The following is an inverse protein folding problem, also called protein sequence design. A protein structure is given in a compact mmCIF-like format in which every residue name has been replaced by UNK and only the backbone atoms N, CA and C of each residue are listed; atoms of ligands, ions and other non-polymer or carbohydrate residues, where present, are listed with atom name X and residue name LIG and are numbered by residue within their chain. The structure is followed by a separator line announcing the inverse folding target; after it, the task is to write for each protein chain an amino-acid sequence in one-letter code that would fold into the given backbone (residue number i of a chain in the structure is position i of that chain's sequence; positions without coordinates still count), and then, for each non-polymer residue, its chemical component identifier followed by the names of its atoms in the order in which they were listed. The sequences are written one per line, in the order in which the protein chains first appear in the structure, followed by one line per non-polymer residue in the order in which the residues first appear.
data_IF_101103610320
#
_entry.id   IF_101103610320
#
_cell.length_a   1.000
_cell.length_b   1.000
_cell.length_c   1.000
_cell.angle_alpha   90.00
_cell.angle_beta   90.00
_cell.angle_gamma   90.00
#
_symmetry.space_group_name_H-M   'P 1'
#
loop_
_entity.id
_entity.type
_entity.pdbx_description
1 polymer ?
#
# COMPACT_ATOMS: atom_id res chain seq x y z
N UNK A 1 4.01 20.22 0.92
CA UNK A 1 5.44 20.46 0.85
C UNK A 1 6.79 20.54 1.60
N UNK A 2 6.56 21.36 3.00
CA UNK A 2 8.16 21.13 3.81
C UNK A 2 8.10 19.34 4.50
N UNK A 3 7.37 18.97 4.32
CA UNK A 3 7.81 16.80 4.83
C UNK A 3 8.96 16.54 4.07
N UNK A 4 8.94 17.00 3.06
CA UNK A 4 10.05 16.34 2.40
C UNK A 4 11.20 16.06 2.95
N UNK A 5 11.91 17.30 4.06
CA UNK A 5 12.80 17.49 4.35
C UNK A 5 12.96 16.69 5.86
N UNK A 6 12.08 16.44 6.66
CA UNK A 6 12.35 15.61 7.57
C UNK A 6 12.14 13.79 7.03
N UNK A 7 11.46 13.97 5.83
CA UNK A 7 11.11 12.37 5.56
C UNK A 7 12.45 12.19 4.69
N UNK A 8 13.16 13.01 3.80
CA UNK A 8 14.39 12.62 3.19
C UNK A 8 15.40 12.79 3.87
N UNK A 9 15.27 13.34 5.46
CA UNK A 9 16.74 12.98 7.03
C UNK A 9 16.27 11.38 7.07
N UNK A 10 15.32 11.59 7.55
CA UNK A 10 14.73 9.93 8.15
C UNK A 10 15.05 8.93 7.31
N UNK A 11 14.72 8.62 5.72
CA UNK A 11 15.39 8.08 4.80
C UNK A 11 16.98 7.82 4.98
N UNK A 12 17.68 8.69 5.33
CA UNK A 12 19.22 8.58 4.94
C UNK A 12 20.02 8.55 5.78
N UNK A 13 19.26 8.68 7.39
CA UNK A 13 19.99 8.44 8.50
C UNK A 13 19.38 7.06 9.30
N UNK A 14 17.61 6.84 8.84
CA UNK A 14 17.21 5.79 9.37
C UNK A 14 17.40 4.54 8.32
N UNK A 15 15.87 5.09 7.23
CA UNK A 15 15.65 3.81 6.57
C UNK A 15 16.72 3.20 5.57
N UNK A 16 17.65 3.84 4.93
CA UNK A 16 18.34 3.46 4.19
C UNK A 16 19.65 2.19 5.28
N UNK A 17 20.07 2.86 6.14
CA UNK A 17 21.21 1.73 7.06
C UNK A 17 20.72 0.81 7.24
N UNK A 18 19.16 0.73 8.05
CA UNK A 18 18.58 -0.27 8.50
C UNK A 18 18.61 -1.47 6.86
N UNK A 19 17.69 -0.59 6.06
CA UNK A 19 17.34 -1.25 5.16
C UNK A 19 18.69 -2.07 4.23
N UNK A 20 19.74 -1.59 4.35
CA UNK A 20 21.03 -2.04 3.92
C UNK A 20 21.78 -2.96 4.68
N UNK A 21 21.88 -2.67 5.97
CA UNK A 21 22.48 -3.47 7.20
C UNK A 21 21.51 -5.10 7.01
N UNK A 22 20.24 -5.25 6.79
CA UNK A 22 19.30 -6.27 6.35
C UNK A 22 19.79 -7.05 5.48
N UNK A 23 19.72 -5.96 4.15
CA UNK A 23 20.31 -7.05 2.52
C UNK A 23 21.80 -7.52 2.81
N UNK A 24 22.65 -6.75 3.44
CA UNK A 24 23.72 -7.30 3.77
C UNK A 24 24.22 -8.79 4.69
N UNK A 25 23.50 -8.61 5.74
CA UNK A 25 22.99 -9.77 6.27
C UNK A 25 23.00 -10.94 5.76
N UNK A 26 21.67 -10.82 4.86
CA UNK A 26 20.96 -11.71 4.23
C UNK A 26 21.72 -12.63 3.22
N UNK A 27 22.67 -11.82 2.35
CA UNK A 27 23.35 -11.95 1.38
C UNK A 27 24.51 -12.48 1.96
N UNK A 28 25.11 -12.37 3.03
CA UNK A 28 26.38 -13.00 3.53
C UNK A 28 25.90 -14.58 4.26
N UNK A 29 24.80 -14.36 5.27
CA UNK A 29 24.41 -15.20 5.79
C UNK A 29 24.09 -16.90 4.86
N UNK A 30 23.16 -16.35 3.91
CA UNK A 30 22.20 -17.17 2.88
C UNK A 30 21.30 -18.00 4.09
N UNK A 31 20.97 -17.47 4.74
CA UNK A 31 20.10 -17.94 5.85
C UNK A 31 18.58 -17.34 5.59
N UNK A 32 17.39 -17.85 6.18
CA UNK A 32 16.22 -17.47 6.67
C UNK A 32 16.07 -16.59 7.82
N UNK A 33 15.26 -16.20 7.89
CA UNK A 33 14.81 -14.96 9.26
C UNK A 33 15.16 -15.67 10.76
N UNK A 34 14.84 -16.83 10.79
CA UNK A 34 14.90 -17.76 12.13
C UNK A 34 16.25 -18.34 12.30
N UNK A 35 17.13 -19.56 11.07
CA UNK A 35 18.22 -19.65 11.35
C UNK A 35 19.49 -18.43 11.44
N UNK A 36 19.33 -17.53 10.67
CA UNK A 36 20.63 -16.25 10.63
C UNK A 36 20.58 -16.60 12.38
N UNK A 37 19.98 -16.40 12.97
CA UNK A 37 20.06 -15.78 14.99
C UNK A 37 20.74 -16.82 15.76
N UNK A 38 20.65 -18.12 14.71
CA UNK A 38 21.76 -19.26 15.47
C UNK A 38 22.93 -18.80 15.50
N UNK A 39 23.52 -18.24 14.40
CA UNK A 39 24.73 -18.06 14.07
C UNK A 39 25.02 -16.56 14.64
N UNK A 40 24.60 -15.62 14.78
CA UNK A 40 24.48 -14.28 15.14
C UNK A 40 24.29 -14.03 16.56
N UNK A 41 23.57 -14.81 17.23
CA UNK A 41 23.29 -14.34 18.76
C UNK A 41 21.76 -15.31 19.23
N UNK A 42 22.48 -16.61 19.49
CA UNK A 42 20.90 -17.56 19.88
C UNK A 42 19.85 -17.67 20.61
N UNK A 43 20.15 -16.52 21.46
CA UNK A 43 19.14 -15.52 22.46
C UNK A 43 17.90 -15.34 21.79
N UNK A 44 18.39 -14.27 20.53
CA UNK A 44 17.62 -13.59 19.79
C UNK A 44 16.75 -14.66 18.48
N UNK A 45 16.87 -15.96 18.75
CA UNK A 45 16.27 -16.57 17.91
C UNK A 45 14.73 -16.37 17.59
N UNK A 46 14.01 -15.83 19.12
CA UNK A 46 12.30 -15.77 19.25
C UNK A 46 11.94 -14.29 18.34
N UNK A 47 12.97 -13.55 17.90
CA UNK A 47 12.93 -12.06 16.60
C UNK A 47 12.27 -13.19 15.30
N UNK A 48 13.14 -13.89 14.90
CA UNK A 48 12.29 -15.10 13.75
C UNK A 48 10.91 -15.43 13.65
N UNK A 49 10.60 -16.02 14.88
CA UNK A 49 8.69 -16.20 15.22
C UNK A 49 8.36 -14.79 15.05
N UNK A 50 8.61 -14.31 15.72
CA UNK A 50 7.49 -12.64 15.94
C UNK A 50 7.45 -12.31 14.42
N UNK A 51 8.71 -12.34 13.72
CA UNK A 51 8.36 -11.64 12.70
C UNK A 51 7.16 -12.68 11.95
N UNK A 52 7.12 -13.98 12.09
CA UNK A 52 6.37 -15.07 11.03
C UNK A 52 4.88 -14.60 11.50
N UNK A 53 4.94 -14.78 12.73
CA UNK A 53 3.12 -14.27 13.69
C UNK A 53 3.26 -12.51 13.31
N UNK A 54 3.83 -11.99 13.15
CA UNK A 54 3.40 -10.59 12.35
C UNK A 54 2.77 -10.39 11.06
N UNK A 55 3.74 -11.33 10.03
CA UNK A 55 3.70 -11.08 8.86
C UNK A 55 2.31 -12.16 8.63
N UNK A 56 1.60 -13.32 9.31
CA UNK A 56 0.39 -13.75 9.67
C UNK A 56 -0.78 -12.58 9.89
N UNK A 57 -0.59 -12.03 10.53
CA UNK A 57 -1.43 -10.76 10.93
C UNK A 57 -1.56 -9.85 9.76
N UNK A 58 -0.52 -9.30 9.37
CA UNK A 58 -0.28 -8.73 7.85
C UNK A 58 -1.34 -8.85 6.90
N UNK A 59 -0.73 -10.30 6.70
CA UNK A 59 -1.69 -11.16 5.48
C UNK A 59 -2.67 -11.51 5.57
N UNK A 60 -3.27 -10.98 6.77
CA UNK A 60 -5.03 -11.14 6.89
C UNK A 60 -5.49 -9.84 6.64
N UNK A 61 -4.91 -9.01 6.83
CA UNK A 61 -5.61 -7.06 6.62
C UNK A 61 -5.33 -7.00 5.37
N UNK A 62 -4.13 -7.05 4.69
CA UNK A 62 -3.34 -6.78 3.21
C UNK A 62 -3.92 -7.64 2.41
N UNK A 63 -4.75 -8.75 2.20
CA UNK A 63 -5.01 -9.75 1.65
C UNK A 63 -7.25 -9.35 1.68
N UNK A 64 -7.38 -8.42 2.32
CA UNK A 64 -8.98 -7.84 2.34
C UNK A 64 -8.68 -6.61 1.35
N UNK A 65 -7.76 -6.06 2.06
CA UNK A 65 -8.08 -4.65 0.99
C UNK A 65 -8.00 -4.89 -0.41
N UNK A 66 -6.84 -6.11 -0.73
CA UNK A 66 -6.47 -6.52 -2.47
C UNK A 66 -7.83 -6.45 -2.77
N UNK A 67 -8.65 -7.36 -1.65
CA UNK A 67 -9.92 -8.33 -1.91
C UNK A 67 -11.39 -7.12 -2.61
N UNK A 68 -10.86 -6.00 -1.94
CA UNK A 68 -11.79 -4.62 -2.32
C UNK A 68 -11.47 -4.17 -3.43
N UNK A 69 -9.94 -3.60 -3.61
CA UNK A 69 -9.37 -3.53 -5.35
C UNK A 69 -9.79 -4.35 -6.31
N UNK A 70 -10.13 -5.82 -5.87
CA UNK A 70 -10.13 -6.82 -7.26
C UNK A 70 -12.19 -6.44 -7.45
N UNK A 71 -12.65 -6.42 -5.91
CA UNK A 71 -14.16 -5.90 -6.72
C UNK A 71 -14.61 -4.67 -6.87
N UNK A 72 -13.92 -4.13 -7.17
CA UNK A 72 -13.95 -2.70 -7.59
C UNK A 72 -13.23 -2.96 -9.10
N UNK A 73 -12.20 -3.31 -9.30
CA UNK A 73 -12.25 -3.97 -10.59
C UNK A 73 -13.14 -4.72 -11.40
N UNK A 74 -13.69 -5.94 -11.28
CA UNK A 74 -14.59 -6.57 -11.59
C UNK A 74 -15.43 -5.78 -11.94
N UNK A 75 -16.47 -4.72 -10.89
CA UNK A 75 -17.67 -3.63 -11.19
C UNK A 75 -16.87 -3.16 -12.04
N UNK A 76 -15.91 -2.42 -12.29
CA UNK A 76 -15.57 -1.14 -13.67
C UNK A 76 -16.12 -1.71 -14.93
N UNK A 77 -16.35 -3.30 -15.03
CA UNK A 77 -16.40 -3.70 -16.35
C UNK A 77 -17.91 -3.73 -16.72
N UNK A 78 -18.77 -2.81 -16.00
CA UNK A 78 -20.45 -2.49 -16.27
C UNK A 78 -19.90 -1.17 -17.09
N UNK A 79 -21.55 -1.34 -17.78
CA UNK A 79 -21.35 -0.20 -18.93
C UNK A 79 -21.69 0.95 -18.51
N UNK A 80 -22.41 1.34 -17.05
CA UNK A 80 -21.92 2.20 -16.54
C UNK A 80 -21.46 2.79 -15.00
N UNK A 81 -20.71 3.57 -14.34
CA UNK A 81 -19.76 2.64 -13.36
C UNK A 81 -20.66 2.59 -12.18
N UNK A 82 -20.92 1.23 -11.34
CA UNK A 82 -21.73 0.93 -9.91
C UNK A 82 -21.72 2.32 -8.98
N UNK A 83 -20.71 3.21 -9.24
CA UNK A 83 -20.61 4.49 -8.42
C UNK A 83 -20.90 5.91 -8.99
N UNK A 84 -21.25 5.97 -9.83
CA UNK A 84 -21.43 7.35 -10.75
C UNK A 84 -23.14 8.03 -10.49
N UNK A 85 -24.13 7.08 -10.35
CA UNK A 85 -25.35 7.18 -9.95
C UNK A 85 -25.99 6.88 -8.42
N UNK A 86 -26.89 7.79 -8.02
CA UNK A 86 -27.96 7.51 -7.03
C UNK A 86 -28.69 5.80 -7.17
N UNK A 87 -29.36 5.69 -8.63
CA UNK A 87 -30.58 4.65 -8.88
C UNK A 87 -29.86 3.21 -8.66
N UNK A 88 -29.49 3.20 -7.92
CA UNK A 88 -28.73 1.45 -6.88
C UNK A 88 -29.93 1.30 -5.98
N UNK A 89 -29.79 -0.36 -6.15
CA UNK A 89 -30.69 -1.00 -4.60
C UNK A 89 -29.89 -0.84 -3.14
N UNK A 90 -28.10 -0.40 -3.43
CA UNK A 90 -28.09 -0.46 -2.15
C UNK A 90 -27.83 1.04 -2.09
N UNK A 91 -28.54 1.90 -2.17
CA UNK A 91 -28.72 3.27 -1.99
C UNK A 91 -29.33 4.16 -1.24
N UNK A 92 -28.91 4.87 -0.37
CA UNK A 92 -30.27 5.29 0.55
C UNK A 92 -31.01 7.05 -0.06
N UNK A 93 -31.71 7.15 0.41
CA UNK A 93 -32.27 8.39 -0.01
C UNK A 93 -31.80 9.91 0.28
N UNK A 94 -30.06 9.49 0.92
CA UNK A 94 -29.50 10.37 1.46
C UNK A 94 -28.17 10.55 0.21
N UNK A 95 -28.23 9.75 -0.64
CA UNK A 95 -27.56 9.53 -1.63
C UNK A 95 -27.68 10.96 -2.50
N UNK A 96 -26.92 11.87 -2.63
CA UNK A 96 -26.89 12.62 -3.73
C UNK A 96 -25.98 12.97 -4.83
N UNK A 97 -25.98 12.77 -5.83
CA UNK A 97 -25.28 13.35 -7.36
C UNK A 97 -24.93 14.71 -7.22
N UNK A 98 -24.03 14.65 -7.08
CA UNK A 98 -23.77 16.41 -6.80
C UNK A 98 -22.55 16.73 -8.50
N UNK A 99 -22.57 16.20 -8.86
CA UNK A 99 -21.68 16.22 -10.28
C UNK A 99 -23.18 16.55 -11.84
N UNK A 100 -24.83 15.66 -11.05
CA UNK A 100 -25.24 16.26 -12.17
C UNK A 100 -26.21 17.64 -12.03
N UNK A 101 -26.57 17.76 -10.61
CA UNK A 101 -27.06 19.04 -10.47
C UNK A 101 -26.46 20.19 -10.07
N UNK A 102 -26.46 21.77 -10.08
CA UNK A 102 -26.39 22.86 -10.03
C UNK A 102 -26.79 23.26 -8.87
N UNK A 103 -28.05 22.90 -8.22
CA UNK A 103 -28.44 23.58 -7.06
C UNK A 103 -29.23 22.15 -5.99
N UNK A 104 -27.13 21.80 -5.21
CA UNK A 104 -27.40 20.85 -4.45
C UNK A 104 -26.96 21.30 -3.15
N UNK A 105 -27.63 21.55 -1.93
CA UNK A 105 -27.71 21.96 -0.86
C UNK A 105 -26.86 20.39 0.28
N UNK A 106 -25.62 20.41 0.36
CA UNK A 106 -24.97 19.67 1.01
C UNK A 106 -25.18 19.64 2.71
N UNK A 107 -25.71 18.61 3.00
CA UNK A 107 -25.92 18.54 4.58
C UNK A 107 -25.09 17.69 5.45
N UNK A 108 -24.85 17.38 6.70
CA UNK A 108 -24.36 16.66 7.04
C UNK A 108 -24.70 15.07 7.41
N UNK A 109 -26.15 14.88 6.54
CA UNK A 109 -26.27 13.55 6.46
C UNK A 109 -25.96 13.04 4.30
N UNK A 110 -26.23 14.05 4.04
CA UNK A 110 -25.73 13.89 2.57
C UNK A 110 -24.48 12.95 2.46
N UNK A 111 -24.78 12.10 1.71
CA UNK A 111 -23.76 10.78 1.21
C UNK A 111 -23.38 11.29 -0.30
N UNK A 112 -21.98 10.77 -0.74
CA UNK A 112 -21.67 10.80 -2.34
C UNK A 112 -22.08 9.50 -2.63
N UNK A 113 -22.09 9.35 -3.82
CA UNK A 113 -22.74 7.57 -4.54
C UNK A 113 -21.48 6.42 -4.23
N UNK A 114 -20.91 7.43 -4.24
CA UNK A 114 -19.23 6.56 -4.19
C UNK A 114 -18.86 6.46 -2.67
N UNK A 115 -19.37 6.89 -1.69
CA UNK A 115 -19.14 6.62 -0.79
C UNK A 115 -20.06 5.64 -0.15
N UNK A 116 -21.46 5.42 -0.46
CA UNK A 116 -22.62 4.48 -0.84
C UNK A 116 -22.23 3.34 -0.98
N UNK A 117 -21.32 3.27 -1.92
CA UNK A 117 -20.95 1.79 -2.94
C UNK A 117 -19.60 1.51 -2.05
N UNK A 118 -18.88 2.32 -1.43
CA UNK A 118 -17.77 1.34 -0.71
C UNK A 118 -18.75 1.10 0.46
N UNK A 119 -19.13 2.03 1.55
CA UNK A 119 -19.76 1.53 3.05
C UNK A 119 -20.97 0.53 2.90
N UNK A 120 -21.90 0.57 2.02
CA UNK A 120 -22.66 -0.04 2.12
C UNK A 120 -23.42 -1.26 0.83
N UNK A 121 -22.06 -1.28 0.02
CA UNK A 121 -22.07 -2.47 -1.54
C UNK A 121 -20.84 -3.42 -1.38
N UNK A 122 -19.64 -2.54 -0.62
CA UNK A 122 -18.73 -3.12 -0.64
C UNK A 122 -18.32 -4.02 0.07
N UNK A 123 -18.72 -3.23 1.14
CA UNK A 123 -18.14 -3.43 3.40
C UNK A 123 -19.08 -3.96 3.52
N UNK A 124 -20.58 -3.31 3.19
CA UNK A 124 -22.15 -3.82 3.86
C UNK A 124 -21.61 -3.64 5.10
N UNK A 125 -21.02 -2.40 5.65
CA UNK A 125 -20.73 -1.87 7.50
C UNK A 125 -22.26 -1.40 7.99
N UNK A 126 -23.17 -1.81 7.20
CA UNK A 126 -24.63 -0.93 8.27
C UNK A 126 -25.08 -2.44 8.59
N UNK A 127 -24.71 -3.61 8.45
CA UNK A 127 -24.77 -5.31 8.57
C UNK A 127 -24.37 -5.26 9.94
N UNK A 128 -23.14 -4.54 10.57
CA UNK A 128 -22.74 -4.36 11.27
C UNK A 128 -22.92 -3.78 12.51
N UNK A 129 -23.08 -4.28 13.58
CA UNK A 129 -23.14 -3.56 15.06
C UNK A 129 -21.95 -2.84 15.70
N UNK A 130 -20.74 -2.84 15.32
CA UNK A 130 -19.75 -2.47 15.45
C UNK A 130 -18.90 -3.56 15.76
N UNK A 131 -17.69 -3.88 17.02
CA UNK A 131 -16.70 -4.63 16.71
C UNK A 131 -17.20 -5.77 17.63
N UNK A 132 -17.91 -5.45 18.40
CA UNK A 132 -18.89 -6.34 19.00
C UNK A 132 -19.78 -7.83 18.15
N UNK A 133 -20.08 -6.79 17.16
CA UNK A 133 -21.36 -7.37 16.44
C UNK A 133 -20.65 -7.30 14.84
N UNK A 134 -19.62 -7.69 14.12
CA UNK A 134 -19.33 -7.60 13.15
C UNK A 134 -20.20 -7.74 11.48
N UNK A 135 -21.57 -8.60 12.46
CA UNK A 135 -21.77 -9.04 11.03
C UNK A 135 -21.76 -10.42 10.36
N UNK A 136 -22.47 -10.86 9.36
CA UNK A 136 -21.72 -11.97 8.33
C UNK A 136 -20.92 -12.01 7.09
N UNK A 137 -20.18 -13.24 6.43
CA UNK A 137 -19.94 -13.19 5.49
C UNK A 137 -20.20 -12.75 4.45
N UNK A 138 -19.38 -11.44 3.77
CA UNK A 138 -20.13 -11.14 2.38
C UNK A 138 -19.06 -12.51 1.62
N UNK A 139 -20.20 -13.01 0.43
CA UNK A 139 -19.82 -14.12 -0.05
C UNK A 139 -18.96 -13.79 -1.43
N UNK A 140 -19.24 -12.67 -1.78
CA UNK A 140 -18.31 -11.45 -3.04
C UNK A 140 -16.86 -11.48 -2.42
N UNK A 141 -16.78 -11.13 -1.65
CA UNK A 141 -15.30 -10.43 -1.08
C UNK A 141 -14.39 -12.08 -0.58
N UNK A 142 -15.26 -13.06 -0.24
CA UNK A 142 -15.23 -14.14 0.01
C UNK A 142 -14.44 -15.04 -1.37
N UNK A 143 -14.89 -14.97 -2.30
CA UNK A 143 -14.73 -14.87 -3.91
C UNK A 143 -13.40 -14.46 -4.10
N UNK A 144 -13.59 -13.55 -3.61
CA UNK A 144 -11.94 -12.70 -4.61
C UNK A 144 -10.95 -12.98 -3.68
N UNK A 145 -11.35 -13.02 -2.10
CA UNK A 145 -10.33 -13.56 -1.58
C UNK A 145 -9.34 -14.53 -1.78
N UNK A 146 -10.34 -15.73 -1.74
CA UNK A 146 -9.88 -16.98 -2.59
C UNK A 146 -9.42 -16.79 -3.79
N UNK A 147 -9.88 -15.83 -4.58
CA UNK A 147 -8.83 -15.77 -6.13
C UNK A 147 -7.43 -15.10 -5.63
N UNK A 148 -7.68 -14.09 -4.64
CA UNK A 148 -6.38 -13.86 -4.18
C UNK A 148 -5.17 -14.87 -3.85
N UNK A 149 -5.50 -15.65 -2.81
CA UNK A 149 -4.54 -16.62 -2.28
C UNK A 149 -4.43 -17.65 -3.34
N UNK A 150 -5.37 -17.82 -4.53
CA UNK A 150 -5.00 -19.03 -5.53
C UNK A 150 -3.91 -18.13 -6.27
N UNK A 151 -3.94 -16.67 -7.10
CA UNK A 151 -2.68 -16.37 -7.06
C UNK A 151 -1.06 -16.67 -6.58
N UNK A 152 -1.53 -15.54 -5.50
CA UNK A 152 -0.44 -16.03 -4.83
C UNK A 152 0.28 -17.53 -4.64
N UNK A 153 -0.55 -18.44 -4.07
CA UNK A 153 -0.31 -19.92 -4.42
C UNK A 153 0.83 -20.23 -5.72
N UNK A 154 -0.41 -20.00 -6.67
CA UNK A 154 1.09 -20.26 -8.05
C UNK A 154 1.84 -19.41 -8.01
N UNK A 155 1.70 -18.16 -7.99
CA UNK A 155 3.19 -17.37 -8.14
C UNK A 155 4.03 -17.74 -6.61
N UNK A 156 3.83 -18.62 -5.96
CA UNK A 156 4.86 -18.60 -4.87
C UNK A 156 5.43 -20.55 -5.14
N UNK A 157 4.38 -21.22 -5.64
CA UNK A 157 4.89 -22.30 -5.55
C UNK A 157 5.58 -23.14 -6.10
N UNK A 158 6.31 -22.73 -6.91
CA UNK A 158 8.02 -22.90 -7.53
C UNK A 158 8.94 -22.08 -6.73
N UNK A 159 9.01 -21.37 -5.74
CA UNK A 159 9.52 -20.95 -5.21
C UNK A 159 9.86 -19.27 -5.79
N UNK A 160 11.50 -18.97 -5.28
CA UNK A 160 11.83 -17.55 -5.91
C UNK A 160 12.07 -17.44 -7.45
N UNK A 161 11.98 -18.46 -8.37
CA UNK A 161 12.16 -18.81 -9.53
C UNK A 161 10.94 -18.71 -10.41
N UNK A 162 9.76 -18.43 -9.87
CA UNK A 162 8.17 -18.70 -10.51
C UNK A 162 8.18 -17.14 -10.19
N UNK A 163 8.04 -16.75 -8.48
CA UNK A 163 8.03 -15.51 -7.61
C UNK A 163 8.48 -14.11 -9.30
N UNK A 164 9.96 -14.80 -9.12
CA UNK A 164 10.57 -13.91 -10.13
C UNK A 164 10.13 -12.91 -11.27
N UNK A 165 9.60 -14.25 -11.98
CA UNK A 165 9.04 -14.27 -13.19
C UNK A 165 7.46 -13.36 -12.73
N UNK A 166 6.47 -13.29 -12.46
CA UNK A 166 5.31 -12.78 -11.56
C UNK A 166 5.86 -11.30 -11.65
N UNK A 167 6.98 -11.06 -10.67
CA UNK A 167 7.05 -9.79 -10.14
C UNK A 167 7.56 -8.94 -11.88
N UNK A 168 8.15 -9.25 -12.95
CA UNK A 168 8.49 -8.62 -13.74
C UNK A 168 7.25 -7.93 -14.17
N UNK A 169 6.02 -8.76 -14.40
CA UNK A 169 4.72 -8.01 -14.52
C UNK A 169 4.23 -6.78 -13.29
N UNK A 170 3.76 -7.56 -12.02
CA UNK A 170 3.30 -6.88 -10.95
C UNK A 170 4.16 -5.85 -10.19
N UNK A 171 5.67 -5.43 -10.54
CA UNK A 171 6.47 -4.60 -10.03
C UNK A 171 6.38 -3.55 -11.21
N UNK A 172 5.93 -3.74 -12.16
CA UNK A 172 6.38 -2.73 -13.55
C UNK A 172 5.04 -1.71 -13.92
N UNK A 173 4.00 -2.84 -13.78
CA UNK A 173 3.10 -2.54 -14.52
C UNK A 173 1.93 -1.32 -13.15
N UNK A 174 2.42 -0.94 -12.02
CA UNK A 174 1.82 -0.03 -11.34
C UNK A 174 2.27 1.20 -11.85
N UNK A 175 3.87 1.40 -12.42
CA UNK A 175 4.68 3.02 -13.12
C UNK A 175 3.60 2.78 -14.74
N UNK A 176 3.11 1.83 -15.32
CA UNK A 176 2.80 2.22 -16.73
C UNK A 176 0.98 3.02 -16.20
N UNK A 177 0.15 2.22 -14.99
CA UNK A 177 -0.88 3.00 -14.83
C UNK A 177 -0.45 4.34 -14.25
N UNK A 178 0.44 4.42 -13.33
CA UNK A 178 1.02 5.67 -12.65
C UNK A 178 1.45 7.26 -13.85
N UNK A 179 1.55 6.40 -14.48
CA UNK A 179 1.91 7.24 -15.79
C UNK A 179 0.99 8.19 -16.92
N UNK A 180 -0.36 7.09 -17.08
CA UNK A 180 -1.14 7.21 -17.68
C UNK A 180 -2.25 7.98 -17.05
N UNK A 181 -1.96 7.56 -15.49
CA UNK A 181 -3.22 8.40 -14.55
C UNK A 181 -2.45 9.94 -14.36
N UNK A 182 -0.99 9.97 -14.22
CA UNK A 182 -0.22 11.23 -14.62
C UNK A 182 -0.57 12.15 -15.43
N UNK A 183 -0.82 11.89 -16.79
CA UNK A 183 -0.81 12.38 -17.96
C UNK A 183 -2.00 12.63 -18.04
N UNK A 184 -3.32 11.88 -17.30
CA UNK A 184 -4.68 12.45 -17.68
C UNK A 184 -4.79 13.10 -16.35
N UNK A 185 -4.48 13.07 -15.13
CA UNK A 185 -4.43 13.89 -14.04
C UNK A 185 -4.28 15.46 -14.46
N UNK A 186 -2.59 15.14 -15.11
CA UNK A 186 -2.30 16.97 -15.70
C UNK A 186 -3.20 17.64 -16.53
N UNK A 187 -3.85 16.75 -17.43
CA UNK A 187 -4.24 17.36 -18.70
C UNK A 187 -6.40 17.83 -18.30
N UNK A 188 -6.49 17.62 -17.00
CA UNK A 188 -7.57 18.03 -16.74
C UNK A 188 -7.77 19.31 -16.00
N UNK A 189 -9.10 20.24 -16.11
CA UNK A 189 -8.94 21.76 -15.78
C UNK A 189 -8.52 21.72 -14.24
N UNK A 190 -8.17 22.76 -14.16
CA UNK A 190 -7.45 22.76 -12.50
C UNK A 190 -6.97 22.10 -11.36
N UNK A 191 -6.30 21.14 -12.53
CA UNK A 191 -5.59 20.06 -11.64
C UNK A 191 -4.01 21.09 -10.56
N UNK A 192 -3.42 22.27 -11.63
CA UNK A 192 -2.45 22.88 -10.68
C UNK A 192 -2.96 23.35 -8.80
N UNK A 193 -4.38 23.22 -8.83
CA UNK A 193 -4.87 23.58 -7.57
C UNK A 193 -4.51 22.45 -6.43
N UNK A 194 -4.39 20.78 -6.99
CA UNK A 194 -3.82 19.85 -5.95
C UNK A 194 -2.51 20.03 -5.71
N UNK A 195 -1.85 20.04 -6.91
CA UNK A 195 -0.27 19.73 -7.21
C UNK A 195 0.12 21.05 -5.88
N UNK A 196 -0.53 22.49 -6.18
CA UNK A 196 -0.04 23.72 -5.04
C UNK A 196 -0.33 23.12 -3.68
N UNK A 197 -1.53 22.21 -3.68
CA UNK A 197 -1.95 22.34 -2.48
C UNK A 197 -1.02 21.13 -1.66
N UNK A 198 -0.29 20.51 -2.58
CA UNK A 198 0.73 19.26 -1.81
C UNK A 198 2.08 19.65 -1.94
N UNK A 199 2.79 20.70 -3.07
CA UNK A 199 3.88 21.11 -2.57
C UNK A 199 3.74 22.05 -1.97
N UNK A 200 2.98 22.70 -1.28
CA UNK A 200 2.95 24.64 -0.74
C UNK A 200 3.53 23.94 0.80
N UNK A 201 4.43 24.96 1.42
CA UNK A 201 5.73 24.81 2.48
C UNK A 201 4.80 25.37 3.31
N UNK A 202 4.34 24.55 4.79
CA UNK A 202 3.94 25.15 6.07
C UNK A 202 4.90 24.78 6.96
N UNK A 203 6.06 26.25 6.56
CA UNK A 203 7.61 25.61 7.17
C UNK A 203 7.17 25.45 9.07
N UNK A 204 6.10 26.35 9.74
CA UNK A 204 5.73 26.17 11.56
C UNK A 204 5.24 24.82 11.54
N UNK A 205 4.92 23.96 10.81
CA UNK A 205 4.79 22.57 11.51
C UNK A 205 5.91 21.82 11.02
N UNK A 206 7.04 21.92 10.79
CA UNK A 206 8.48 21.29 10.86
C UNK A 206 9.02 21.63 12.60
N UNK A 207 8.79 22.56 13.12
CA UNK A 207 8.50 22.37 14.80
C UNK A 207 7.81 21.58 15.32
N UNK A 208 6.79 21.13 14.88
CA UNK A 208 6.26 19.90 15.67
C UNK A 208 6.97 18.34 15.31
N UNK A 209 7.18 18.18 16.62
CA UNK A 209 7.65 17.23 16.76
C UNK A 209 6.88 15.64 15.82
N UNK A 210 5.77 15.68 15.81
CA UNK A 210 4.79 15.04 15.18
C UNK A 210 5.18 14.94 13.91
N UNK A 211 5.46 15.72 12.91
CA UNK A 211 5.70 15.48 11.83
C UNK A 211 7.10 14.78 11.31
N UNK A 212 8.16 14.64 12.43
CA UNK A 212 9.64 14.19 12.41
C UNK A 212 9.28 12.39 12.35
N UNK A 213 8.18 11.98 13.79
CA UNK A 213 7.90 11.55 14.13
C UNK A 213 7.22 10.22 12.63
N UNK A 214 6.18 11.03 12.32
CA UNK A 214 5.86 11.09 11.13
C UNK A 214 6.29 10.48 10.07
N UNK A 215 7.25 11.64 9.75
CA UNK A 215 8.48 10.75 8.53
C UNK A 215 9.36 9.90 8.75
N UNK A 216 9.73 9.41 10.03
CA UNK A 216 10.22 8.22 10.54
C UNK A 216 9.34 7.02 10.29
N UNK A 217 8.12 7.07 10.50
CA UNK A 217 6.92 6.21 11.07
C UNK A 217 6.77 5.77 8.98
N UNK A 218 6.99 7.03 8.55
CA UNK A 218 6.48 6.45 6.72
C UNK A 218 7.77 5.47 6.01
N UNK A 219 9.00 6.35 6.30
CA UNK A 219 9.91 5.53 5.52
C UNK A 219 9.99 4.33 6.24
N UNK A 220 9.58 3.88 7.27
CA UNK A 220 10.02 2.76 7.91
C UNK A 220 9.05 1.52 7.47
N UNK A 221 8.15 1.84 7.75
CA UNK A 221 7.18 1.13 7.12
C UNK A 221 6.88 1.14 5.71
N UNK A 222 7.36 1.98 4.62
CA UNK A 222 7.53 2.46 3.41
C UNK A 222 8.69 1.26 3.04
N UNK A 223 9.89 1.35 3.50
CA UNK A 223 10.88 0.86 2.66
C UNK A 223 10.81 -0.88 3.95
N UNK A 224 10.55 -0.87 4.85
CA UNK A 224 10.02 -2.27 5.60
C UNK A 224 11.53 -2.84 6.26
N UNK A 225 12.51 -2.21 6.63
CA UNK A 225 13.24 -2.95 6.94
C UNK A 225 13.05 -3.76 8.68
N UNK A 226 13.85 -4.87 9.07
CA UNK A 226 13.36 -5.90 9.77
C UNK A 226 12.41 -6.97 9.95
N UNK A 227 11.17 -6.73 8.77
CA UNK A 227 10.04 -7.29 8.36
C UNK A 227 11.54 -9.38 7.81
N UNK A 228 12.09 -8.88 7.90
CA UNK A 228 13.16 -10.38 7.54
C UNK A 228 12.75 -10.65 5.99
N UNK A 229 11.63 -10.28 4.97
CA UNK A 229 11.58 -10.26 3.46
C UNK A 229 13.07 -10.09 3.03
N UNK A 230 13.22 -8.55 3.18
CA UNK A 230 14.94 -8.37 2.34
C UNK A 230 15.98 -9.19 2.99
N UNK A 231 16.14 -10.24 3.70
CA UNK A 231 16.86 -10.69 4.47
C UNK A 231 16.54 -12.22 3.51
N UNK A 232 15.25 -12.18 3.50
CA UNK A 232 15.21 -13.57 2.64
C UNK A 232 15.27 -13.69 0.98
N UNK A 233 15.33 -12.31 0.41
CA UNK A 233 15.19 -12.03 -1.06
C UNK A 233 16.87 -12.36 -0.49
N UNK A 234 17.64 -11.71 -0.23
CA UNK A 234 19.08 -11.53 -0.26
C UNK A 234 19.75 -12.89 -0.07
N UNK A 235 19.17 -13.29 0.67
CA UNK A 235 19.26 -15.14 1.19
C UNK A 235 19.83 -15.62 -0.26
N UNK A 236 19.58 -15.68 -1.19
CA UNK A 236 19.18 -16.35 -2.61
C UNK A 236 20.15 -15.09 -3.59
N UNK A 237 21.04 -14.56 -3.45
CA UNK A 237 21.36 -13.57 -3.92
C UNK A 237 22.86 -13.79 -3.94
N UNK A 238 23.82 -13.80 -5.20
CA UNK A 238 25.41 -14.09 -5.50
C UNK A 238 26.40 -13.46 -4.32
N UNK A 239 27.06 -14.13 -3.97
CA UNK A 239 27.67 -13.18 -2.61
C UNK A 239 28.81 -12.03 -3.16
N UNK A 240 29.21 -11.94 -4.61
CA UNK A 240 29.65 -11.01 -4.64
C UNK A 240 29.11 -9.68 -5.21
N UNK A 241 27.84 -10.66 -5.45
CA UNK A 241 27.03 -9.02 -5.82
C UNK A 241 26.96 -7.78 -5.15
N UNK A 242 27.27 -6.73 -5.59
CA UNK A 242 26.47 -5.41 -5.02
C UNK A 242 25.63 -4.79 -4.19
N UNK A 243 25.10 -5.82 -3.41
CA UNK A 243 24.10 -5.03 -2.13
C UNK A 243 24.12 -3.49 -2.02
N UNK A 244 24.87 -3.23 -1.68
CA UNK A 244 24.93 -1.41 -1.45
C UNK A 244 24.37 -1.01 -2.64
N UNK A 245 25.27 -0.84 -4.10
CA UNK A 245 24.09 -0.39 -4.90
C UNK A 245 22.87 -0.64 -4.92
N UNK A 246 22.41 -2.04 -5.18
CA UNK A 246 21.37 -2.30 -4.88
C UNK A 246 20.05 -1.85 -3.83
N UNK A 247 20.46 -1.72 -2.36
CA UNK A 247 20.10 -0.55 -1.37
C UNK A 247 19.60 0.39 -1.82
N UNK A 248 21.12 1.27 -2.13
CA UNK A 248 20.84 2.64 -2.73
C UNK A 248 19.31 3.43 -4.09
N UNK A 249 19.99 2.13 -4.97
CA UNK A 249 18.56 2.18 -6.18
C UNK A 249 17.21 1.89 -5.50
N UNK A 250 16.91 0.75 -4.73
CA UNK A 250 15.75 0.40 -4.32
C UNK A 250 15.37 1.56 -3.36
N UNK A 251 16.00 1.85 -2.65
CA UNK A 251 15.63 2.96 -1.61
C UNK A 251 15.18 4.28 -2.15
N UNK A 252 15.62 4.65 -3.18
CA UNK A 252 15.76 6.24 -4.06
C UNK A 252 14.74 5.63 -4.94
N UNK A 253 14.69 4.10 -5.73
CA UNK A 253 13.15 3.97 -6.37
C UNK A 253 11.72 4.69 -5.51
N UNK A 254 11.97 3.97 -4.42
CA UNK A 254 10.67 3.88 -3.43
C UNK A 254 10.20 4.96 -3.25
N UNK A 255 11.28 5.89 -2.56
CA UNK A 255 11.42 7.55 -2.58
C UNK A 255 10.44 7.92 -3.39
N UNK A 256 11.18 8.36 -4.79
CA UNK A 256 10.64 8.50 -6.11
C UNK A 256 9.40 8.11 -6.48
N UNK A 257 8.88 6.87 -6.57
CA UNK A 257 8.00 6.29 -6.71
C UNK A 257 6.43 7.09 -5.53
N UNK A 258 6.80 7.32 -4.37
CA UNK A 258 5.89 7.78 -3.25
C UNK A 258 5.99 9.13 -3.75
N UNK A 259 6.26 9.72 -4.00
CA UNK A 259 6.37 11.19 -4.34
C UNK A 259 6.10 11.16 -6.08
N UNK A 260 6.41 10.97 -6.70
CA UNK A 260 4.91 10.23 -8.07
C UNK A 260 3.82 10.30 -8.03
N UNK A 261 3.29 9.08 -6.94
CA UNK A 261 2.16 8.89 -6.86
C UNK A 261 1.67 10.12 -5.92
N UNK A 262 2.23 11.00 -5.05
CA UNK A 262 1.66 12.09 -4.48
C UNK A 262 1.42 12.88 -5.94
N UNK A 263 1.76 13.12 -7.02
CA UNK A 263 1.17 13.73 -7.79
C UNK A 263 -0.09 13.20 -8.77
N UNK A 264 -0.14 12.31 -8.73
CA UNK A 264 -0.66 11.26 -9.61
C UNK A 264 -2.32 11.49 -8.62
N UNK A 265 -2.25 11.60 -7.44
CA UNK A 265 -3.37 11.75 -6.24
C UNK A 265 -4.17 13.14 -6.05
N UNK A 266 -3.04 14.44 -6.12
CA UNK A 266 -3.54 15.16 -5.94
C UNK A 266 -3.46 16.10 -7.15
#
# INVERSE_FOLDING_TARGET
GAFLIPYTLMAVFGGVPLFYMELALGQFHRTGAIPIWKRICPIFKGIGFAICIIGLYVSFYYNTIIAWALYYFYSSFSGTLPWASCDNPWNTPDCTNYFGKSNVTWTNFSRSPAEEFYTRKVLEIQKSGGLYNVGGIHWQLLLCLFLIFAIVYFSLWKGVKTSGKVVWVTATLPYIVLLILLIRGATLPGAWRGVVFYLRPDWGKLLSTTVWVDAAAQIFFSLGPGFGVLLALASYNHFHNNCYRDALITSAVNCLTSFLSGFVIF
#
